data_IF_923876096710
#
_entry.id   IF_923876096710
#
_cell.length_a   1.000
_cell.length_b   1.000
_cell.length_c   1.000
_cell.angle_alpha   90.00
_cell.angle_beta   90.00
_cell.angle_gamma   90.00
#
_symmetry.space_group_name_H-M   'P 1'
#
loop_
_entity.id
_entity.type
_entity.pdbx_description
1 polymer ?
#
# COMPACT_ATOMS: atom_id res chain seq x y z
N UNK A 1 13.59 -3.41 33.39
CA UNK A 1 11.93 -3.69 32.20
C UNK A 1 11.96 -3.44 31.08
N UNK A 2 11.48 -4.99 30.61
CA UNK A 2 11.40 -5.31 29.22
C UNK A 2 10.16 -4.53 28.77
N UNK A 3 10.43 -3.71 27.69
CA UNK A 3 9.24 -3.79 27.20
C UNK A 3 8.31 -4.49 26.23
N UNK A 4 6.94 -4.18 26.46
CA UNK A 4 6.14 -5.33 26.09
C UNK A 4 6.59 -5.36 24.57
N UNK A 5 7.02 -6.60 23.38
CA UNK A 5 6.84 -6.58 22.09
C UNK A 5 5.48 -6.43 21.77
N UNK A 6 4.67 -5.22 21.82
CA UNK A 6 3.49 -5.38 21.06
C UNK A 6 3.43 -4.25 20.38
N UNK A 7 3.90 -4.60 18.90
CA UNK A 7 3.28 -4.12 18.15
C UNK A 7 4.54 -4.10 16.70
N UNK A 8 5.03 -4.51 15.82
CA UNK A 8 5.41 -5.01 14.81
C UNK A 8 4.77 -3.63 13.85
N UNK A 9 5.49 -2.55 14.11
CA UNK A 9 5.30 -0.79 13.36
C UNK A 9 5.27 -1.26 11.88
N UNK A 10 4.43 -1.51 11.10
CA UNK A 10 3.99 -1.92 9.80
C UNK A 10 5.19 -0.94 8.95
N UNK A 11 6.24 -1.59 8.40
CA UNK A 11 7.26 -0.94 7.85
C UNK A 11 6.67 0.46 6.76
N UNK A 12 6.87 1.54 6.69
CA UNK A 12 6.12 2.13 5.92
C UNK A 12 6.38 1.71 4.24
N UNK A 13 6.85 1.15 3.88
CA UNK A 13 7.02 0.66 2.49
C UNK A 13 6.03 -0.69 2.06
N UNK A 14 5.43 -0.88 3.58
CA UNK A 14 4.10 -1.89 3.18
C UNK A 14 2.78 -1.31 3.34
N UNK A 15 2.83 0.02 4.09
CA UNK A 15 1.65 0.76 3.88
C UNK A 15 0.99 1.76 3.08
N UNK A 16 0.13 1.70 2.75
CA UNK A 16 -1.04 2.05 1.35
C UNK A 16 -0.51 3.94 1.73
N UNK A 17 -0.19 4.78 0.88
CA UNK A 17 0.13 5.95 1.16
C UNK A 17 -1.41 6.94 1.51
N UNK A 18 -2.51 5.92 0.65
CA UNK A 18 -4.30 6.65 1.16
C UNK A 18 -4.71 6.71 2.51
N UNK A 19 -4.41 4.91 3.12
CA UNK A 19 -4.89 4.53 4.01
C UNK A 19 -4.24 4.61 5.25
N UNK A 20 -2.86 4.75 5.20
CA UNK A 20 -1.93 4.64 6.11
C UNK A 20 -2.04 2.78 6.61
N UNK A 21 -2.98 2.00 6.24
CA UNK A 21 -2.98 0.67 7.08
C UNK A 21 -2.01 0.03 6.21
N UNK A 22 -1.62 -1.61 6.27
CA UNK A 22 -1.03 -2.91 5.61
C UNK A 22 -2.07 -2.28 3.96
N UNK A 23 -1.35 -2.92 3.31
CA UNK A 23 -1.93 -3.24 1.80
C UNK A 23 -1.92 -4.78 1.93
N UNK A 24 -2.81 -4.99 1.59
CA UNK A 24 -3.64 -6.47 1.21
C UNK A 24 -3.49 -6.61 -0.29
N UNK A 25 -3.88 -5.77 -1.41
CA UNK A 25 -3.51 -5.67 -2.11
C UNK A 25 -3.29 -4.72 -2.93
N UNK A 26 -1.65 -4.68 -3.05
CA UNK A 26 -0.96 -3.47 -3.24
C UNK A 26 -1.06 -3.66 -4.96
N UNK A 27 -1.36 -2.63 -5.73
CA UNK A 27 -1.74 -2.14 -6.77
C UNK A 27 -0.66 -0.80 -7.03
N UNK A 28 0.22 -1.11 -8.52
CA UNK A 28 1.18 0.11 -9.27
C UNK A 28 -0.04 1.14 -9.90
N UNK A 29 0.25 2.64 -9.55
CA UNK A 29 -0.70 3.50 -10.62
C UNK A 29 0.63 3.68 -11.89
N UNK A 30 0.63 4.31 -12.86
CA UNK A 30 0.94 4.74 -13.94
C UNK A 30 2.28 5.97 -13.04
N UNK A 31 2.03 6.25 -12.07
CA UNK A 31 3.06 7.21 -11.22
C UNK A 31 3.81 6.86 -10.83
N UNK A 32 4.03 4.85 -10.89
CA UNK A 32 5.14 3.96 -10.55
C UNK A 32 4.97 3.83 -8.87
N UNK A 33 4.30 4.55 -8.24
CA UNK A 33 3.67 4.42 -6.45
C UNK A 33 2.81 3.36 -6.36
N UNK A 34 3.36 2.58 -5.34
CA UNK A 34 1.93 1.41 -4.91
C UNK A 34 1.06 1.88 -4.20
N UNK A 35 -0.38 1.35 -3.76
CA UNK A 35 -1.74 2.03 -3.06
C UNK A 35 -1.85 0.29 -2.60
N UNK A 36 -2.96 0.54 -1.63
CA UNK A 36 -4.30 -0.27 -1.61
C UNK A 36 -5.05 -0.54 -2.77
N UNK A 37 -5.65 -1.73 -3.48
CA UNK A 37 -6.68 -1.66 -4.79
C UNK A 37 -7.77 -0.51 -4.20
N UNK A 38 -8.19 -1.36 -2.88
CA UNK A 38 -9.37 -0.20 -2.73
C UNK A 38 -9.09 1.08 -2.09
N UNK A 39 -8.74 1.44 -1.59
CA UNK A 39 -7.96 3.01 -1.73
C UNK A 39 -7.77 3.61 -2.89
N UNK A 40 -6.93 3.56 -3.81
CA UNK A 40 -6.85 4.29 -5.28
C UNK A 40 -7.63 4.06 -6.24
N UNK A 41 -8.75 2.85 -5.49
CA UNK A 41 -9.85 2.77 -7.06
C UNK A 41 -10.94 3.84 -6.53
N UNK A 42 -11.39 3.70 -5.11
CA UNK A 42 -12.23 5.41 -4.73
C UNK A 42 -11.48 6.31 -5.11
N UNK A 43 -10.46 6.44 -4.70
CA UNK A 43 -9.98 7.72 -5.15
C UNK A 43 -10.12 8.01 -6.70
N UNK A 44 -10.13 7.08 -7.90
CA UNK A 44 -10.49 7.22 -8.94
C UNK A 44 -12.11 7.78 -9.14
N UNK A 45 -12.34 6.97 -8.15
CA UNK A 45 -14.22 6.66 -8.70
C UNK A 45 -14.98 8.20 -7.98
N UNK A 46 -14.09 8.85 -7.10
CA UNK A 46 -14.13 9.99 -6.57
C UNK A 46 -13.63 11.06 -7.82
N UNK A 47 -13.76 11.00 -9.07
CA UNK A 47 -13.12 11.90 -10.01
C UNK A 47 -11.82 12.54 -9.49
N UNK A 48 -11.25 11.80 -9.34
CA UNK A 48 -9.45 12.23 -9.30
C UNK A 48 -8.72 11.49 -10.48
N UNK A 49 -7.93 12.33 -10.92
CA UNK A 49 -7.35 12.07 -11.96
C UNK A 49 -5.78 13.05 -11.76
N UNK A 50 -5.63 12.33 -10.65
CA UNK A 50 -4.05 12.85 -10.17
C UNK A 50 -3.65 11.52 -9.15
N UNK A 51 -2.43 12.08 -9.33
CA UNK A 51 -1.64 10.88 -8.28
C UNK A 51 -1.96 11.03 -6.78
N UNK A 52 -2.61 10.71 -5.86
CA UNK A 52 -2.53 11.35 -4.60
C UNK A 52 -1.03 11.72 -3.76
N UNK A 53 0.28 11.11 -4.43
CA UNK A 53 0.88 11.22 -3.47
C UNK A 53 1.46 13.03 -4.26
N UNK A 54 2.43 12.55 -5.81
CA UNK A 54 2.66 13.13 -6.05
C UNK A 54 2.33 14.55 -6.91
N UNK A 55 0.67 14.62 -6.63
CA UNK A 55 -0.38 15.35 -6.89
C UNK A 55 -0.18 15.78 -8.59
N UNK A 56 0.74 15.05 -9.59
CA UNK A 56 0.81 15.18 -10.67
C UNK A 56 -0.52 14.41 -11.63
N UNK A 57 -1.24 14.87 -12.86
CA UNK A 57 -2.08 14.26 -13.52
C UNK A 57 -1.36 12.79 -14.06
N UNK A 58 -2.81 11.82 -14.48
CA UNK A 58 -2.56 10.60 -14.54
C UNK A 58 -2.38 10.61 -15.69
N UNK A 59 -1.83 9.91 -16.84
CA UNK A 59 -1.77 9.34 -18.09
C UNK A 59 -2.60 8.55 -18.15
N UNK A 60 -2.34 7.69 -17.04
CA UNK A 60 -3.48 6.44 -17.23
C UNK A 60 -3.93 5.86 -15.95
N UNK A 61 -5.17 5.40 -15.59
CA UNK A 61 -5.74 5.27 -14.26
C UNK A 61 -5.55 3.74 -14.42
N UNK A 62 -4.54 3.41 -14.59
CA UNK A 62 -4.59 1.96 -14.97
C UNK A 62 -4.04 1.10 -13.74
N UNK A 63 -3.91 0.26 -12.71
CA UNK A 63 -4.04 -0.50 -11.86
C UNK A 63 -3.52 -1.47 -11.73
N UNK A 64 -2.10 -1.47 -12.14
CA UNK A 64 -1.05 -3.06 -12.43
C UNK A 64 -1.42 -3.82 -10.83
N UNK A 65 -1.13 -4.67 -10.80
CA UNK A 65 -1.34 -5.10 -9.43
C UNK A 65 0.26 -5.90 -9.72
N UNK A 66 0.37 -5.49 -8.12
CA UNK A 66 2.08 -5.50 -7.61
C UNK A 66 2.19 -6.75 -6.75
N UNK A 67 2.86 -8.04 -7.50
CA UNK A 67 2.68 -9.46 -6.69
C UNK A 67 3.79 -9.31 -6.04
N UNK A 68 4.90 -9.28 -6.45
CA UNK A 68 5.81 -9.00 -5.62
C UNK A 68 6.18 -8.58 -3.92
N UNK A 69 5.32 -6.94 -4.49
CA UNK A 69 5.18 -6.71 -2.93
C UNK A 69 4.23 -7.38 -1.83
N UNK A 70 3.15 -7.84 -2.51
CA UNK A 70 2.08 -8.98 -2.34
C UNK A 70 2.85 -9.95 -1.15
N UNK A 71 3.82 -10.51 -2.13
CA UNK A 71 4.34 -11.75 -0.91
C UNK A 71 5.47 -11.49 -0.21
N UNK A 72 5.81 -10.38 -0.52
CA UNK A 72 6.75 -9.72 0.65
C UNK A 72 6.24 -8.89 1.50
N UNK A 73 5.07 -8.81 1.70
CA UNK A 73 4.11 -8.60 2.91
C UNK A 73 4.03 -9.67 3.34
N UNK A 74 3.16 -10.76 2.69
CA UNK A 74 2.81 -11.90 2.96
C UNK A 74 3.88 -12.40 3.99
N UNK A 75 4.96 -12.40 3.37
CA UNK A 75 6.65 -12.86 3.99
C UNK A 75 6.58 -12.66 5.38
N UNK A 76 6.65 -11.04 5.38
CA UNK A 76 6.50 -10.34 6.54
C UNK A 76 5.23 -10.36 7.87
N UNK A 77 4.15 -10.23 7.38
CA UNK A 77 3.20 -10.57 8.14
C UNK A 77 3.04 -12.18 8.88
N UNK A 78 3.79 -13.22 7.96
CA UNK A 78 3.78 -14.36 8.70
C UNK A 78 5.12 -14.28 9.80
N UNK A 79 6.34 -13.63 9.43
CA UNK A 79 7.53 -13.77 10.11
C UNK A 79 6.63 -12.94 11.81
N UNK A 80 6.00 -12.10 11.53
CA UNK A 80 5.61 -11.66 12.70
C UNK A 80 4.28 -12.37 13.87
N UNK A 81 4.50 -13.13 12.99
CA UNK A 81 3.28 -13.90 14.07
C UNK A 81 3.80 -15.32 14.76
N UNK A 82 5.42 -15.26 14.46
CA UNK A 82 5.91 -16.37 15.07
C UNK A 82 6.87 -15.70 16.17
N UNK A 83 6.27 -15.29 17.16
CA UNK A 83 7.05 -14.72 18.29
C UNK A 83 5.85 -14.86 19.75
#
# INVERSE_FOLDING_TARGET
>A
MRLPVKNAEIPPYFRCPISFELMEDPVILSSGITYERSSIQKWLLDGNRACPVTRQALGSCELIPNSTLKQLIKSWSSSSNEE
#
